data_IF_458778331146
#
_entry.id   IF_458778331146
#
_cell.length_a   1.000
_cell.length_b   1.000
_cell.length_c   1.000
_cell.angle_alpha   90.00
_cell.angle_beta   90.00
_cell.angle_gamma   90.00
#
_symmetry.space_group_name_H-M   'P 1'
#
loop_
_entity.id
_entity.type
_entity.pdbx_description
1 polymer ?
#
# COMPACT_ATOMS: atom_id res chain seq x y z
N UNK A 1 14.56 29.59 21.42
CA UNK A 1 13.29 28.60 20.33
C UNK A 1 13.76 27.45 20.18
N UNK A 2 12.81 26.43 20.88
CA UNK A 2 12.81 25.35 21.80
C UNK A 2 12.77 24.40 19.81
N UNK A 3 14.10 24.04 19.74
CA UNK A 3 14.37 22.92 18.57
C UNK A 3 13.16 21.84 19.16
N UNK A 4 12.12 21.85 18.05
CA UNK A 4 11.35 20.46 17.87
C UNK A 4 12.35 19.41 17.73
N UNK A 5 11.85 18.62 18.67
CA UNK A 5 12.21 16.55 19.09
C UNK A 5 12.79 16.42 17.71
N UNK A 6 13.20 15.76 16.69
CA UNK A 6 13.13 15.21 15.60
C UNK A 6 11.97 14.10 15.47
N UNK A 7 11.04 14.41 14.72
CA UNK A 7 9.59 13.60 14.59
C UNK A 7 10.48 12.31 13.33
N UNK A 8 9.44 11.27 13.55
CA UNK A 8 9.29 10.62 12.28
C UNK A 8 9.29 11.06 10.97
N UNK A 9 10.34 10.71 9.94
CA UNK A 9 10.16 11.13 8.90
C UNK A 9 9.92 9.93 7.65
N UNK A 10 8.78 10.24 6.80
CA UNK A 10 8.28 9.29 5.96
C UNK A 10 8.87 10.04 4.62
N UNK A 11 9.48 9.07 3.87
CA UNK A 11 9.79 9.81 2.75
C UNK A 11 9.82 8.48 1.66
N UNK A 12 8.32 8.93 0.51
CA UNK A 12 8.04 8.57 -0.79
C UNK A 12 7.46 9.39 -1.64
N UNK A 13 7.72 8.88 -2.60
CA UNK A 13 7.03 9.65 -4.10
C UNK A 13 5.27 10.71 -3.17
N UNK A 14 5.29 11.84 -3.88
CA UNK A 14 3.77 12.29 -3.64
C UNK A 14 3.02 11.36 -4.76
N UNK A 15 2.06 10.29 -3.68
CA UNK A 15 1.29 9.86 -4.10
C UNK A 15 0.69 9.22 -3.49
N UNK A 16 -0.66 8.63 -3.33
CA UNK A 16 -1.47 7.85 -2.64
C UNK A 16 -1.50 6.00 -3.41
N UNK A 17 -0.28 5.73 -3.06
CA UNK A 17 -0.34 4.61 -3.68
C UNK A 17 -0.05 3.77 -2.11
N UNK A 18 -0.81 2.57 -2.08
CA UNK A 18 -0.37 1.92 -0.80
C UNK A 18 0.25 1.75 0.38
N UNK A 19 1.64 1.47 -0.63
CA UNK A 19 3.09 1.27 -0.17
C UNK A 19 3.25 1.93 0.86
N UNK A 20 3.34 3.19 0.87
CA UNK A 20 3.41 4.37 2.08
C UNK A 20 2.21 5.02 2.90
N UNK A 21 0.88 4.85 2.04
CA UNK A 21 -0.26 5.59 2.91
C UNK A 21 -0.74 4.88 4.03
N UNK A 22 -0.93 4.00 3.77
CA UNK A 22 -1.08 2.48 5.02
C UNK A 22 -0.39 3.47 6.43
N UNK A 23 0.78 3.59 6.17
CA UNK A 23 1.79 3.99 7.34
C UNK A 23 1.69 5.31 7.61
N UNK A 24 1.28 6.18 6.61
CA UNK A 24 0.98 8.11 6.79
C UNK A 24 -0.51 8.27 7.46
N UNK A 25 -1.63 7.17 6.97
CA UNK A 25 -2.70 7.00 7.64
C UNK A 25 -3.24 6.61 9.01
N UNK A 26 -2.10 5.71 9.40
CA UNK A 26 -2.59 5.24 10.73
C UNK A 26 -1.64 6.57 11.67
N UNK A 27 -0.11 7.00 11.30
CA UNK A 27 0.53 7.74 12.02
C UNK A 27 -0.65 8.63 12.15
N UNK A 28 -1.65 9.50 11.49
CA UNK A 28 -2.49 10.67 11.58
C UNK A 28 -4.01 10.13 12.05
N UNK A 29 -4.14 9.14 12.05
CA UNK A 29 -5.50 8.49 13.03
C UNK A 29 -4.87 8.02 14.51
N UNK A 30 -3.82 7.81 14.55
CA UNK A 30 -3.34 8.09 16.03
C UNK A 30 -2.78 9.11 16.67
N UNK A 31 -2.74 10.39 16.02
CA UNK A 31 -2.32 11.49 16.28
C UNK A 31 -0.75 11.65 16.55
N UNK A 32 0.02 10.55 15.83
CA UNK A 32 1.56 10.68 16.29
C UNK A 32 1.99 11.60 15.05
N UNK A 33 2.87 12.76 16.11
CA UNK A 33 3.68 13.88 14.72
C UNK A 33 5.04 13.28 14.20
N UNK A 34 4.84 13.20 12.52
CA UNK A 34 5.81 12.50 11.72
C UNK A 34 5.98 13.55 10.73
N UNK A 35 7.16 14.02 9.72
CA UNK A 35 7.01 14.71 8.66
C UNK A 35 6.93 13.85 7.64
N UNK A 36 6.00 14.27 6.92
CA UNK A 36 5.55 13.40 5.43
C UNK A 36 6.29 14.05 4.37
N UNK A 37 7.92 13.26 4.57
CA UNK A 37 8.72 13.88 2.99
C UNK A 37 7.92 13.45 1.82
N UNK A 38 7.41 14.28 1.06
CA UNK A 38 7.33 13.81 -0.37
C UNK A 38 8.17 14.20 -1.13
N UNK A 39 8.73 13.58 -2.03
CA UNK A 39 9.55 14.18 -3.18
C UNK A 39 9.71 12.94 -4.29
N UNK A 40 10.35 13.35 -5.42
CA UNK A 40 10.86 13.07 -6.19
C UNK A 40 11.59 11.78 -6.16
N UNK A 41 12.14 11.29 -7.06
CA UNK A 41 13.22 9.50 -7.61
C UNK A 41 14.76 10.62 -7.08
N UNK A 42 15.09 11.38 -7.90
CA UNK A 42 15.83 12.57 -7.25
C UNK A 42 16.42 12.98 -5.67
N UNK A 43 15.29 13.30 -4.79
CA UNK A 43 15.25 13.92 -3.75
C UNK A 43 15.40 12.26 -2.90
N UNK A 44 14.55 11.28 -3.31
CA UNK A 44 14.51 10.02 -2.45
C UNK A 44 15.95 9.83 -2.67
N UNK A 45 16.62 9.43 -3.95
CA UNK A 45 17.83 8.70 -4.24
C UNK A 45 18.78 9.89 -3.09
N UNK A 46 19.03 10.84 -2.92
CA UNK A 46 19.79 12.12 -2.45
C UNK A 46 19.76 12.18 -0.73
N UNK A 47 18.41 11.27 -0.58
CA UNK A 47 18.17 11.24 0.90
C UNK A 47 19.28 10.28 2.23
N UNK A 48 19.79 9.95 1.32
CA UNK A 48 20.70 8.26 2.07
C UNK A 48 19.59 7.48 2.66
N UNK A 49 18.10 7.82 3.17
CA UNK A 49 17.83 6.89 3.29
C UNK A 49 17.24 5.34 2.71
N UNK A 50 18.37 4.59 2.41
CA UNK A 50 18.33 3.95 1.62
C UNK A 50 19.05 2.33 2.04
N UNK A 51 18.71 1.82 2.82
CA UNK A 51 19.00 0.51 3.59
C UNK A 51 19.29 -0.49 2.45
N UNK A 52 18.32 -1.05 1.31
CA UNK A 52 18.02 -1.75 0.31
C UNK A 52 18.24 -0.96 -1.32
N UNK A 53 18.03 0.01 -1.36
CA UNK A 53 17.80 0.90 -2.13
C UNK A 53 16.33 1.19 -3.12
N UNK A 54 15.17 0.68 -1.82
CA UNK A 54 13.97 0.93 -2.04
C UNK A 54 13.41 1.97 -1.50
N UNK A 55 12.13 2.01 -2.00
CA UNK A 55 11.75 3.26 -1.07
C UNK A 55 10.16 2.34 -0.51
N UNK A 56 9.04 2.85 0.06
CA UNK A 56 9.42 3.95 0.90
C UNK A 56 10.68 3.57 2.34
N UNK A 57 10.62 4.75 2.64
CA UNK A 57 11.71 4.59 3.91
C UNK A 57 11.18 5.99 5.31
N UNK A 58 11.45 5.28 6.01
CA UNK A 58 11.15 5.74 7.68
C UNK A 58 12.48 5.76 8.29
N UNK A 59 12.97 6.90 8.52
CA UNK A 59 13.87 7.42 9.51
C UNK A 59 13.37 7.47 11.40
N UNK A 60 13.57 6.99 11.72
CA UNK A 60 13.25 6.58 13.10
C UNK A 60 14.52 7.29 14.43
N UNK A 61 14.15 8.31 14.73
CA UNK A 61 15.03 9.43 15.49
C UNK A 61 16.53 8.79 16.66
N UNK A 62 17.20 8.51 15.84
CA UNK A 62 18.10 7.87 17.29
C UNK A 62 18.30 6.49 16.84
N UNK A 63 17.45 5.51 16.14
CA UNK A 63 17.37 3.85 15.86
C UNK A 63 17.80 4.04 14.32
N UNK A 64 17.64 5.10 13.09
CA UNK A 64 18.17 5.04 11.92
C UNK A 64 17.10 4.91 11.05
N UNK A 65 17.00 3.99 10.15
CA UNK A 65 16.22 3.55 8.88
C UNK A 65 15.57 2.64 8.53
N UNK A 66 13.91 2.45 8.55
CA UNK A 66 13.37 1.57 7.78
C UNK A 66 12.98 1.13 6.56
N UNK A 67 13.08 0.53 5.75
CA UNK A 67 13.11 0.73 4.00
C UNK A 67 12.26 -1.15 4.14
N UNK A 68 11.43 -1.12 3.63
CA UNK A 68 9.94 -2.22 3.02
C UNK A 68 8.64 -1.65 3.45
N UNK A 69 8.07 -1.75 3.02
CA UNK A 69 6.58 -1.40 3.58
C UNK A 69 6.09 -2.18 4.31
N UNK A 70 6.43 -3.23 4.19
CA UNK A 70 6.03 -4.41 5.52
C UNK A 70 6.50 -4.11 6.86
N UNK A 71 7.84 -3.82 6.42
CA UNK A 71 8.80 -3.38 7.77
C UNK A 71 8.44 -1.79 8.21
N UNK A 72 8.04 -1.52 7.91
CA UNK A 72 7.36 -0.02 8.33
C UNK A 72 5.96 0.02 8.77
N UNK A 73 4.87 -0.89 8.36
CA UNK A 73 4.05 -1.02 9.05
C UNK A 73 3.76 -1.62 9.89
N UNK A 74 4.62 -2.74 10.02
CA UNK A 74 4.95 -3.39 11.19
C UNK A 74 5.34 -2.33 12.36
N UNK A 75 6.38 -1.74 12.00
CA UNK A 75 6.47 -0.78 13.18
C UNK A 75 5.56 0.70 13.80
N UNK A 76 5.22 0.53 12.87
CA UNK A 76 3.77 1.89 12.89
C UNK A 76 2.83 1.54 13.23
N UNK A 77 2.13 0.27 12.98
CA UNK A 77 0.90 -0.29 13.53
C UNK A 77 1.19 -0.92 15.27
N UNK A 78 2.41 -0.88 15.40
CA UNK A 78 2.65 -1.00 17.12
C UNK A 78 2.83 0.14 17.64
N UNK A 79 3.38 1.01 16.87
CA UNK A 79 3.23 2.53 17.52
C UNK A 79 2.00 2.93 17.75
N UNK A 80 1.07 2.86 16.99
CA UNK A 80 -0.06 3.30 16.54
C UNK A 80 -1.34 2.67 17.70
N UNK A 81 -0.91 1.41 18.06
CA UNK A 81 -1.53 0.43 18.89
C UNK A 81 -2.84 -0.27 17.62
N UNK A 82 -2.44 0.29 16.16
CA UNK A 82 -2.88 -0.72 15.01
C UNK A 82 -3.01 -1.81 14.32
N UNK A 83 -1.93 -2.61 15.35
CA UNK A 83 -1.90 -4.20 15.11
C UNK A 83 -1.52 -4.77 15.80
N UNK A 84 -2.64 -6.30 15.84
CA UNK A 84 -2.60 -7.46 17.30
C UNK A 84 -1.29 -7.70 17.65
N UNK A 85 -1.81 -7.65 18.88
CA UNK A 85 -0.80 -7.90 19.95
C UNK A 85 -0.55 -9.70 19.77
N UNK A 86 -1.84 -10.45 19.43
CA UNK A 86 -1.62 -12.00 18.87
C UNK A 86 -0.75 -12.41 18.20
N UNK A 87 0.37 -13.10 18.49
CA UNK A 87 1.22 -13.55 16.99
C UNK A 87 0.76 -14.37 15.60
N UNK A 88 -0.24 -14.98 16.32
CA UNK A 88 -0.78 -15.49 15.00
C UNK A 88 -1.75 -14.36 13.72
N UNK A 89 -2.40 -13.31 14.41
CA UNK A 89 -3.06 -12.23 14.11
C UNK A 89 -2.24 -11.07 13.67
N UNK A 90 -1.29 -11.29 14.17
CA UNK A 90 -0.08 -10.07 13.69
C UNK A 90 0.72 -11.16 12.65
N UNK A 91 0.56 -12.21 12.30
CA UNK A 91 0.98 -12.82 11.15
C UNK A 91 0.44 -12.91 9.87
N UNK A 92 -1.03 -12.67 10.17
CA UNK A 92 -1.81 -12.79 9.42
C UNK A 92 -1.88 -11.10 8.30
N UNK A 93 -2.02 -9.72 9.56
CA UNK A 93 -1.72 -8.63 8.82
C UNK A 93 0.06 -8.64 7.90
N UNK A 94 0.98 -9.36 8.45
CA UNK A 94 2.05 -9.62 7.59
C UNK A 94 1.88 -10.28 6.26
N UNK A 95 1.18 -11.83 6.50
CA UNK A 95 0.68 -12.53 5.48
C UNK A 95 -0.21 -11.28 4.24
N UNK A 96 -1.24 -10.72 4.75
CA UNK A 96 -2.14 -9.55 3.72
C UNK A 96 -0.79 -8.55 3.19
N UNK A 97 -0.07 -8.13 3.89
CA UNK A 97 0.55 -6.92 3.27
C UNK A 97 1.59 -7.69 2.22
N UNK A 98 2.17 -8.77 2.57
CA UNK A 98 2.92 -9.21 1.29
C UNK A 98 2.44 -9.54 0.24
N UNK A 99 1.22 -10.48 0.48
CA UNK A 99 0.35 -10.88 -0.71
C UNK A 99 -0.14 -9.56 -1.65
N UNK A 100 -0.46 -8.26 -1.29
CA UNK A 100 -0.32 -6.58 -2.01
C UNK A 100 0.91 -6.14 -2.54
N UNK A 101 1.97 -6.84 -2.27
CA UNK A 101 2.89 -6.83 -2.77
C UNK A 101 3.62 -7.52 -3.84
N UNK A 102 3.18 -8.77 -3.76
CA UNK A 102 2.99 -9.73 -5.16
C UNK A 102 2.28 -9.42 -6.15
N UNK A 103 0.73 -8.81 -5.56
CA UNK A 103 -0.07 -8.43 -6.49
C UNK A 103 0.50 -7.14 -7.38
N UNK A 104 1.07 -6.01 -6.74
CA UNK A 104 1.87 -5.05 -6.67
C UNK A 104 2.68 -4.75 -7.73
N UNK A 105 3.80 -5.87 -7.65
CA UNK A 105 4.36 -6.30 -8.67
C UNK A 105 4.04 -6.75 -9.91
N UNK A 106 3.33 -7.32 -9.93
CA UNK A 106 2.82 -8.39 -11.29
C UNK A 106 2.59 -6.98 -11.93
N UNK A 107 1.85 -5.90 -11.37
CA UNK A 107 1.05 -4.85 -12.31
C UNK A 107 2.31 -3.80 -12.76
N UNK A 108 3.06 -3.99 -11.87
CA UNK A 108 4.05 -2.96 -12.11
C UNK A 108 5.37 -3.32 -13.12
N UNK A 109 5.47 -5.08 -13.49
CA UNK A 109 6.25 -5.28 -14.65
C UNK A 109 5.92 -5.24 -16.04
N UNK A 110 4.31 -4.95 -15.84
CA UNK A 110 3.89 -4.25 -17.14
C UNK A 110 4.18 -2.63 -17.09
N UNK A 111 4.51 -1.57 -16.11
CA UNK A 111 4.53 -0.37 -16.37
C UNK A 111 5.74 -0.34 -17.29
N UNK A 112 5.35 1.05 -18.42
CA UNK A 112 6.34 1.16 -19.40
C UNK A 112 7.22 2.70 -18.83
N UNK A 113 6.69 3.29 -18.15
CA UNK A 113 6.98 4.52 -18.00
C UNK A 113 7.71 5.04 -16.59
N UNK A 114 7.00 4.50 -15.49
CA UNK A 114 7.81 5.00 -14.33
C UNK A 114 8.85 5.16 -13.59
N UNK A 115 9.84 4.79 -14.73
CA UNK A 115 11.13 4.40 -14.41
C UNK A 115 12.45 5.32 -15.41
N UNK A 116 12.31 6.70 -15.00
CA UNK A 116 13.25 7.37 -15.41
C UNK A 116 14.64 6.56 -15.87
N UNK A 117 15.83 7.19 -16.68
CA UNK A 117 16.80 6.95 -16.75
C UNK A 117 17.69 5.92 -15.75
N UNK A 118 17.85 6.37 -14.90
CA UNK A 118 18.22 6.26 -13.73
C UNK A 118 17.45 4.59 -12.84
N UNK A 119 16.22 4.66 -13.23
CA UNK A 119 15.90 3.02 -12.70
C UNK A 119 16.04 1.80 -13.70
N UNK A 120 15.99 2.31 -15.15
CA UNK A 120 16.43 1.57 -16.18
C UNK A 120 17.54 0.78 -15.87
N UNK A 121 18.55 0.81 -15.32
CA UNK A 121 19.78 0.55 -14.90
C UNK A 121 20.27 -0.43 -14.17
N UNK A 122 19.13 -0.65 -12.97
CA UNK A 122 19.15 -0.97 -11.60
C UNK A 122 18.51 -2.37 -11.43
N UNK A 123 17.14 -2.40 -12.02
CA UNK A 123 16.42 -3.41 -12.14
C UNK A 123 16.15 -3.99 -13.69
N UNK A 124 16.59 -5.41 -13.75
CA UNK A 124 16.16 -6.28 -14.90
C UNK A 124 15.50 -7.02 -15.31
N UNK A 125 14.18 -5.96 -15.01
CA UNK A 125 12.86 -6.43 -15.41
C UNK A 125 11.84 -6.19 -16.63
N UNK A 126 12.11 -7.04 -17.79
CA UNK A 126 11.67 -6.68 -19.00
C UNK A 126 10.61 -5.83 -19.09
N UNK A 127 10.50 -4.68 -19.04
CA UNK A 127 8.88 -3.53 -19.08
C UNK A 127 8.60 -4.50 -20.66
N UNK A 128 7.32 -4.35 -20.62
CA UNK A 128 6.50 -4.28 -21.86
C UNK A 128 6.34 -3.05 -22.44
N UNK A 129 7.00 -2.35 -23.74
CA UNK A 129 6.81 -1.52 -24.54
C UNK A 129 5.96 -1.65 -25.44
N UNK A 130 5.22 -2.72 -25.86
CA UNK A 130 3.77 -2.45 -26.78
C UNK A 130 2.87 -2.49 -26.02
N UNK A 131 2.25 -1.45 -26.36
CA UNK A 131 0.76 -1.07 -25.67
C UNK A 131 -0.38 -2.33 -25.89
N UNK A 132 -0.20 -2.99 -27.11
CA UNK A 132 -1.05 -4.23 -27.04
C UNK A 132 -0.32 -5.28 -26.70
N UNK A 133 0.63 -5.76 -26.09
CA UNK A 133 1.37 -6.59 -25.51
C UNK A 133 0.60 -6.75 -23.90
N UNK A 134 1.33 -5.10 -23.69
CA UNK A 134 0.98 -4.63 -22.41
C UNK A 134 -0.32 -5.26 -21.88
N UNK A 135 -1.37 -4.09 -22.57
CA UNK A 135 -2.56 -4.70 -22.42
C UNK A 135 -3.49 -6.48 -22.49
N UNK A 136 -2.62 -7.33 -23.62
CA UNK A 136 -3.04 -8.66 -23.26
C UNK A 136 -2.64 -9.19 -21.83
N UNK A 137 -1.38 -8.88 -21.57
CA UNK A 137 -0.71 -9.44 -20.40
C UNK A 137 -1.78 -9.09 -18.80
N UNK A 138 -1.93 -7.95 -19.06
CA UNK A 138 -2.84 -7.61 -17.99
C UNK A 138 -3.98 -7.92 -18.20
N UNK A 139 -5.00 -8.31 -19.27
CA UNK A 139 -6.52 -9.42 -19.09
C UNK A 139 -5.83 -10.39 -18.57
N UNK A 140 -4.75 -11.31 -18.78
CA UNK A 140 -3.98 -12.80 -18.34
C UNK A 140 -3.90 -12.66 -16.97
N UNK A 141 -3.93 -11.37 -16.55
CA UNK A 141 -3.46 -11.45 -15.32
C UNK A 141 -4.79 -11.34 -14.35
N UNK A 142 -5.93 -10.78 -14.87
CA UNK A 142 -7.27 -10.40 -14.55
C UNK A 142 -7.86 -11.73 -14.62
N UNK A 143 -7.96 -12.22 -15.17
CA UNK A 143 -8.87 -13.98 -16.11
C UNK A 143 -8.79 -14.29 -14.83
N UNK A 144 -9.75 -15.37 -15.11
CA UNK A 144 -10.15 -16.47 -13.43
C UNK A 144 -9.30 -17.16 -13.23
N UNK A 145 -8.19 -17.52 -14.05
CA UNK A 145 -7.28 -18.50 -13.71
C UNK A 145 -5.88 -17.60 -13.29
N UNK A 146 -6.28 -16.33 -13.81
CA UNK A 146 -4.72 -15.33 -13.83
C UNK A 146 -4.23 -15.13 -12.84
N UNK A 147 -2.72 -15.10 -12.63
CA UNK A 147 -2.04 -14.91 -11.39
C UNK A 147 -2.74 -13.89 -10.39
N UNK A 148 -2.88 -12.55 -11.22
CA UNK A 148 -3.20 -11.58 -10.26
C UNK A 148 -4.94 -11.98 -9.69
N UNK A 149 -5.70 -12.70 -9.94
CA UNK A 149 -6.64 -12.96 -9.61
C UNK A 149 -6.42 -14.17 -8.06
N UNK A 150 -5.56 -15.36 -8.87
CA UNK A 150 -5.36 -16.05 -7.35
C UNK A 150 -4.87 -15.54 -6.61
N UNK A 151 -3.91 -14.13 -6.59
CA UNK A 151 -3.22 -13.58 -5.08
C UNK A 151 -4.14 -12.86 -4.66
N UNK A 152 -5.38 -12.31 -5.08
CA UNK A 152 -6.63 -11.66 -4.52
C UNK A 152 -7.13 -12.50 -4.30
N UNK A 153 -7.68 -13.96 -4.83
CA UNK A 153 -8.44 -14.60 -3.85
C UNK A 153 -7.90 -15.17 -2.52
N UNK A 154 -6.36 -15.25 -2.36
CA UNK A 154 -5.61 -15.74 -1.20
C UNK A 154 -6.34 -14.74 -0.29
N UNK A 155 -5.88 -13.16 -0.32
CA UNK A 155 -6.37 -12.18 0.24
C UNK A 155 -8.06 -12.07 0.98
N UNK A 156 -8.68 -12.41 0.10
CA UNK A 156 -10.01 -13.06 0.31
C UNK A 156 -9.75 -13.80 1.41
N UNK A 157 -9.42 -15.08 0.70
CA UNK A 157 -9.54 -16.30 1.94
C UNK A 157 -8.81 -15.89 3.56
N UNK A 158 -7.97 -14.81 3.30
CA UNK A 158 -7.77 -14.01 4.60
C UNK A 158 -8.84 -13.45 5.61
N UNK A 159 -9.48 -12.93 4.90
CA UNK A 159 -10.89 -12.10 5.43
C UNK A 159 -11.66 -13.46 5.81
N UNK A 160 -11.95 -14.55 4.58
CA UNK A 160 -12.99 -15.58 5.18
C UNK A 160 -12.83 -16.51 6.43
N UNK A 161 -11.28 -16.86 6.75
CA UNK A 161 -10.58 -17.68 7.32
C UNK A 161 -10.55 -16.30 9.15
N UNK A 162 -10.62 -15.07 8.55
CA UNK A 162 -10.67 -14.05 10.57
C UNK A 162 -12.17 -14.13 10.81
N UNK A 163 -13.24 -14.17 9.90
CA UNK A 163 -14.79 -14.35 9.79
C UNK A 163 -14.81 -13.40 10.94
N UNK A 164 -14.84 -11.93 10.79
CA UNK A 164 -14.81 -10.79 11.77
C UNK A 164 -16.10 -10.15 11.23
N UNK A 165 -17.36 -9.74 11.82
CA UNK A 165 -18.41 -9.27 11.53
C UNK A 165 -18.62 -8.25 12.58
N UNK A 166 -19.47 -6.73 11.80
CA UNK A 166 -20.02 -6.44 10.54
C UNK A 166 -18.85 -6.16 10.04
N UNK A 167 -17.81 -6.16 9.97
CA UNK A 167 -16.31 -5.89 9.00
C UNK A 167 -15.59 -6.44 8.76
N UNK A 168 -15.22 -7.18 7.52
CA UNK A 168 -14.28 -8.08 6.88
C UNK A 168 -12.95 -7.61 7.49
N UNK A 169 -12.27 -7.35 8.74
CA UNK A 169 -11.02 -6.98 9.19
C UNK A 169 -10.15 -8.24 8.54
N UNK A 170 -8.86 -7.55 8.56
CA UNK A 170 -8.31 -9.15 7.83
C UNK A 170 -7.46 -9.17 9.22
N UNK A 171 -7.33 -8.91 10.54
CA UNK A 171 -6.97 -9.99 11.65
C UNK A 171 -7.70 -9.36 12.98
N UNK A 172 -8.37 -10.22 13.19
CA UNK A 172 -8.99 -9.71 14.67
C UNK A 172 -10.18 -8.94 14.39
N UNK A 173 -10.62 -8.18 15.45
CA UNK A 173 -11.39 -7.06 15.12
C UNK A 173 -11.36 -5.68 15.17
N UNK A 174 -10.31 -5.44 15.08
CA UNK A 174 -9.85 -4.22 14.62
C UNK A 174 -8.94 -3.71 13.60
N UNK A 175 -9.68 -2.44 13.32
CA UNK A 175 -8.44 -1.60 12.18
C UNK A 175 -6.91 -2.14 12.48
N UNK A 176 -6.59 -2.16 11.55
CA UNK A 176 -4.85 -2.60 11.37
C UNK A 176 -4.22 -2.21 10.05
N UNK A 177 -2.89 -1.54 10.21
CA UNK A 177 -2.24 -1.07 9.10
C UNK A 177 -2.54 -2.10 7.93
N UNK A 178 -2.66 -3.68 8.27
CA UNK A 178 -3.25 -3.89 6.73
C UNK A 178 -4.55 -3.75 6.27
N UNK A 179 -5.38 -3.52 6.94
CA UNK A 179 -6.29 -3.25 6.35
C UNK A 179 -6.73 -1.52 5.74
N UNK A 180 -5.76 -0.98 5.89
CA UNK A 180 -5.77 0.63 5.62
C UNK A 180 -4.89 0.23 3.63
N UNK A 181 -3.63 -0.57 4.46
CA UNK A 181 -3.04 -1.36 3.17
C UNK A 181 -3.61 -1.65 1.96
N UNK A 182 -4.71 -3.00 2.47
CA UNK A 182 -5.94 -3.28 1.36
C UNK A 182 -6.67 -2.30 0.61
N UNK A 183 -7.25 -1.43 1.53
CA UNK A 183 -8.37 -0.24 1.32
C UNK A 183 -7.43 0.67 -0.08
N UNK A 184 -6.26 1.28 0.83
CA UNK A 184 -5.97 1.87 -0.35
C UNK A 184 -5.50 1.14 -1.98
N UNK A 185 -4.70 -0.42 -1.63
CA UNK A 185 -4.91 -0.76 -3.13
C UNK A 185 -5.53 -1.58 -3.67
N UNK A 186 -6.88 -1.98 -3.01
CA UNK A 186 -8.26 -2.01 -3.52
C UNK A 186 -8.64 -0.24 -4.64
N UNK A 187 -8.33 0.33 -3.90
CA UNK A 187 -8.78 1.78 -4.08
C UNK A 187 -8.58 1.99 -5.70
N UNK A 188 -6.50 1.81 -5.12
CA UNK A 188 -6.10 1.86 -6.86
C UNK A 188 -6.02 1.01 -8.29
N UNK A 189 -6.48 -0.33 -7.79
CA UNK A 189 -6.88 -1.08 -8.81
C UNK A 189 -8.45 -0.67 -9.12
N UNK A 190 -9.01 -0.39 -8.26
CA UNK A 190 -10.57 0.08 -8.73
C UNK A 190 -10.33 1.55 -9.61
N UNK A 191 -9.30 2.25 -9.24
CA UNK A 191 -9.47 3.76 -9.91
C UNK A 191 -9.85 4.06 -11.17
N UNK A 192 -8.94 2.72 -12.10
CA UNK A 192 -9.34 3.15 -13.55
C UNK A 192 -7.67 3.43 -14.08
N UNK A 193 -7.00 4.38 -13.66
CA UNK A 193 -5.72 4.47 -13.23
C UNK A 193 -4.68 3.37 -14.44
N UNK A 194 -4.98 2.20 -14.27
CA UNK A 194 -4.51 0.95 -14.76
C UNK A 194 -5.26 0.57 -16.05
N UNK A 195 -4.76 1.01 -17.09
CA UNK A 195 -5.18 0.41 -18.80
C UNK A 195 -5.03 -1.09 -18.45
N UNK A 196 -6.17 -1.72 -18.87
CA UNK A 196 -6.79 -3.34 -19.30
C UNK A 196 -7.15 -3.76 -17.94
N UNK A 197 -7.37 -3.29 -17.04
CA UNK A 197 -7.81 -4.01 -16.05
C UNK A 197 -9.59 -2.80 -15.22
N UNK A 198 -10.46 -3.62 -15.87
CA UNK A 198 -11.72 -2.78 -15.33
C UNK A 198 -11.56 -2.39 -14.60
N UNK A 199 -12.71 -0.65 -13.93
CA UNK A 199 -12.33 -0.26 -12.69
C UNK A 199 -13.37 -1.22 -11.78
N UNK A 200 -14.65 -1.49 -12.43
CA UNK A 200 -15.21 -2.89 -11.36
C UNK A 200 -14.66 -4.35 -10.77
N UNK A 201 -13.77 -4.22 -11.55
CA UNK A 201 -12.95 -6.00 -11.50
C UNK A 201 -12.85 -6.08 -9.72
N UNK A 202 -12.51 -5.62 -8.93
CA UNK A 202 -12.40 -5.81 -7.73
C UNK A 202 -13.76 -5.69 -7.04
N UNK A 203 -15.00 -5.02 -7.51
CA UNK A 203 -16.31 -4.76 -6.76
C UNK A 203 -16.98 -6.39 -7.26
N UNK A 204 -16.86 -6.70 -8.78
CA UNK A 204 -17.38 -7.68 -9.15
C UNK A 204 -16.92 -9.10 -8.53
N UNK A 205 -15.26 -9.36 -8.41
CA UNK A 205 -14.37 -10.49 -8.39
C UNK A 205 -14.47 -10.94 -7.06
N UNK A 206 -13.96 -9.65 -5.90
CA UNK A 206 -13.86 -10.04 -4.73
C UNK A 206 -14.78 -9.04 -3.63
N UNK A 207 -15.53 -9.62 -2.70
CA UNK A 207 -16.51 -8.55 -2.82
C UNK A 207 -16.30 -8.43 -0.80
N UNK A 208 -15.75 -9.14 -0.54
CA UNK A 208 -15.01 -9.02 1.05
C UNK A 208 -13.99 -7.89 0.73
N UNK A 209 -13.21 -8.26 0.02
CA UNK A 209 -11.99 -6.92 0.08
C UNK A 209 -12.77 -5.60 -0.57
N UNK A 210 -14.31 -5.65 -1.09
CA UNK A 210 -14.45 -4.55 -1.64
C UNK A 210 -15.20 -3.99 -0.43
N UNK A 211 -15.74 -4.97 0.24
CA UNK A 211 -16.57 -4.46 1.33
C UNK A 211 -15.60 -4.01 2.33
N UNK A 212 -14.36 -4.27 2.57
CA UNK A 212 -12.88 -3.59 3.78
C UNK A 212 -13.29 -2.54 3.77
N UNK A 213 -13.02 -2.49 1.61
CA UNK A 213 -12.09 -1.11 1.34
C UNK A 213 -13.62 -0.18 1.72
N UNK A 214 -14.96 -0.65 1.42
CA UNK A 214 -15.89 0.68 1.78
C UNK A 214 -15.84 0.62 3.23
N UNK A 215 -15.86 -0.36 3.55
CA UNK A 215 -15.65 0.32 5.54
C UNK A 215 -14.94 1.50 5.43
N UNK A 216 -13.71 0.78 5.77
CA UNK A 216 -12.36 1.76 5.84
C UNK A 216 -12.46 2.74 5.70
N UNK A 217 -13.30 3.30 3.70
CA UNK A 217 -13.23 4.36 2.74
C UNK A 217 -14.34 5.58 4.16
N UNK A 218 -15.44 4.94 4.54
CA UNK A 218 -16.27 5.56 5.08
C UNK A 218 -15.70 6.26 6.77
N UNK A 219 -14.28 5.69 7.28
CA UNK A 219 -14.04 6.20 8.61
C UNK A 219 -13.92 7.63 8.27
N UNK A 220 -13.92 8.29 10.06
CA UNK A 220 -14.44 9.83 9.92
C UNK A 220 -12.79 10.52 9.68
N UNK A 221 -11.76 9.27 9.98
CA UNK A 221 -10.63 10.42 9.79
C UNK A 221 -9.76 9.79 8.81
N UNK A 222 -10.60 8.85 7.97
CA UNK A 222 -9.89 8.86 6.80
C UNK A 222 -10.62 9.97 5.63
N UNK A 223 -12.08 10.45 6.15
CA UNK A 223 -12.46 11.32 5.31
C UNK A 223 -11.77 12.52 5.39
N UNK A 224 -11.54 12.56 6.77
CA UNK A 224 -10.76 13.90 7.11
C UNK A 224 -9.26 13.90 6.11
N UNK A 225 -8.64 12.56 6.47
CA UNK A 225 -7.13 12.46 5.59
C UNK A 225 -7.42 13.37 4.58
N UNK A 226 -8.29 12.23 3.52
CA UNK A 226 -8.58 12.50 2.00
C UNK A 226 -8.56 14.44 1.67
N UNK A 227 -9.33 15.06 2.73
CA UNK A 227 -9.98 16.29 2.94
C UNK A 227 -8.47 17.29 2.79
N UNK A 228 -7.38 16.80 3.87
CA UNK A 228 -6.23 17.35 3.58
C UNK A 228 -5.49 17.01 2.46
N UNK A 229 -5.53 16.02 2.31
CA UNK A 229 -5.13 15.91 0.34
C UNK A 229 -5.55 15.68 -0.88
N UNK A 230 -6.45 16.93 -0.99
CA UNK A 230 -7.91 16.54 -1.83
C UNK A 230 -7.27 16.28 -3.11
N UNK A 231 -5.78 16.49 -3.97
CA UNK A 231 -5.32 16.41 -5.01
C UNK A 231 -4.83 15.15 -5.52
N UNK A 232 -4.89 14.20 -4.35
CA UNK A 232 -4.46 13.01 -4.21
C UNK A 232 -6.00 11.79 -3.94
N UNK A 233 -7.28 12.29 -3.95
CA UNK A 233 -8.36 11.55 -3.82
C UNK A 233 -9.72 12.52 -4.80
N UNK A 234 -9.43 12.93 -5.98
CA UNK A 234 -10.18 13.76 -6.27
C UNK A 234 -10.67 12.29 -7.47
N UNK A 235 -11.58 12.37 -7.56
CA UNK A 235 -12.43 11.43 -8.05
C UNK A 235 -12.25 11.97 -10.09
#
# INVERSE_FOLDING_TARGET
MAATAPQLKLIYLDHHYWRAECARLALFMAGVPFEDARMGYEGMYASGALTFGTFPALVVPGKGVLNQTQAIARYVGHLTGMYPSDPFLAAKCDEAIDGLTDVSDLVTDTMQELCGQGFKRRFATAFERDPKRKMAWRAALVAPDGRMTMLLNGLETLLKQNGARPVPYVAGSSLSVADLAIWRAVGWISSGVIDGIAPTYMQTTFPLLWALHCAVDQDPKVAEWKMRNPHHYKR
#
